data_IF_609089483595
#
_entry.id   IF_609089483595
#
_cell.length_a   1.000
_cell.length_b   1.000
_cell.length_c   1.000
_cell.angle_alpha   90.00
_cell.angle_beta   90.00
_cell.angle_gamma   90.00
#
_symmetry.space_group_name_H-M   'P 1'
#
loop_
_entity.id
_entity.type
_entity.pdbx_description
1 polymer ?
#
# COMPACT_ATOMS: atom_id res chain seq x y z
N UNK A 1 26.44 -3.71 -5.08
CA UNK A 1 25.19 -2.96 -4.26
C UNK A 1 25.87 -2.65 -3.00
N UNK A 2 25.58 -1.48 -2.99
CA UNK A 2 26.36 -0.51 -1.88
C UNK A 2 25.98 -1.16 -0.45
N UNK A 3 26.71 -1.62 0.22
CA UNK A 3 26.36 -2.13 1.46
C UNK A 3 26.29 -1.23 2.60
N UNK A 4 25.16 -0.58 2.99
CA UNK A 4 24.96 -0.22 4.10
C UNK A 4 25.02 -1.02 5.29
N UNK A 5 26.30 -1.11 5.90
CA UNK A 5 26.85 -1.96 6.97
C UNK A 5 26.65 -1.48 8.17
N UNK A 6 26.58 0.63 8.18
CA UNK A 6 26.19 1.04 9.87
C UNK A 6 24.26 1.06 10.14
N UNK A 7 24.06 0.74 11.02
CA UNK A 7 22.70 1.26 11.16
C UNK A 7 22.26 2.83 11.67
N UNK A 8 23.21 3.08 12.35
CA UNK A 8 23.13 5.06 11.73
C UNK A 8 22.85 5.76 10.35
N UNK A 9 23.64 4.85 9.62
CA UNK A 9 23.43 5.65 7.94
C UNK A 9 22.08 5.10 7.66
N UNK A 10 21.31 3.90 7.84
CA UNK A 10 20.07 4.12 7.68
C UNK A 10 18.94 5.19 8.26
N UNK A 11 19.36 4.93 9.68
CA UNK A 11 18.80 6.59 10.04
C UNK A 11 18.77 7.86 9.70
N UNK A 12 19.36 7.97 9.26
CA UNK A 12 19.91 8.85 8.52
C UNK A 12 19.35 9.49 7.31
N UNK A 13 19.48 8.43 6.41
CA UNK A 13 18.82 8.71 5.29
C UNK A 13 17.12 8.51 5.44
N UNK A 14 16.72 7.64 5.50
CA UNK A 14 15.38 7.81 6.51
C UNK A 14 15.00 9.04 6.70
N UNK A 15 15.64 9.58 7.76
CA UNK A 15 15.32 11.02 8.16
C UNK A 15 15.24 11.95 7.11
N UNK A 16 16.58 12.34 6.05
CA UNK A 16 16.88 12.87 5.18
C UNK A 16 15.88 12.84 4.20
N UNK A 17 14.98 11.24 4.00
CA UNK A 17 14.35 11.25 2.67
C UNK A 17 12.80 11.68 3.40
N UNK A 18 12.56 11.65 4.23
CA UNK A 18 11.62 12.39 5.00
C UNK A 18 11.38 13.87 4.91
N UNK A 19 12.74 14.52 5.49
CA UNK A 19 12.75 16.38 5.22
C UNK A 19 12.84 16.55 3.55
N UNK A 20 13.24 15.82 3.10
CA UNK A 20 13.40 15.90 1.32
C UNK A 20 12.07 15.47 0.45
N UNK A 21 10.91 15.53 0.77
CA UNK A 21 9.77 15.45 -0.30
C UNK A 21 9.59 14.24 -0.29
N UNK A 22 10.14 13.15 0.39
CA UNK A 22 10.54 12.06 -0.39
C UNK A 22 11.23 11.84 -1.47
N UNK A 23 12.01 12.84 -1.66
CA UNK A 23 12.76 12.30 -2.81
C UNK A 23 14.42 12.00 -2.32
N UNK A 24 14.31 10.38 -2.75
CA UNK A 24 15.30 9.21 -2.86
C UNK A 24 16.68 10.11 -3.37
N UNK A 25 16.60 10.67 -4.16
CA UNK A 25 18.33 11.14 -4.68
C UNK A 25 18.71 11.97 -3.75
N UNK A 26 17.79 13.25 -3.57
CA UNK A 26 18.44 14.23 -2.61
C UNK A 26 18.67 13.26 -1.03
N UNK A 27 18.26 13.18 -0.41
CA UNK A 27 18.22 11.54 0.71
C UNK A 27 19.69 11.04 0.53
N UNK A 28 19.92 10.33 -0.49
CA UNK A 28 20.91 9.92 -0.72
C UNK A 28 22.54 10.77 -0.82
N UNK A 29 21.88 12.30 -1.73
CA UNK A 29 23.42 13.13 -1.74
C UNK A 29 23.17 13.72 0.10
N UNK A 30 22.52 13.57 0.69
CA UNK A 30 22.40 14.50 1.87
C UNK A 30 23.64 13.46 3.02
N UNK A 31 23.05 12.58 2.58
CA UNK A 31 23.99 11.36 3.67
C UNK A 31 25.52 10.97 2.99
N UNK A 32 25.63 11.65 2.07
CA UNK A 32 27.18 11.03 1.62
C UNK A 32 27.03 10.40 -0.14
N UNK A 33 26.07 9.82 -0.27
CA UNK A 33 26.39 9.12 -1.77
C UNK A 33 26.93 9.84 -2.40
N UNK A 34 27.75 9.22 -3.32
CA UNK A 34 27.79 9.88 -4.57
C UNK A 34 27.04 10.66 -5.31
N UNK A 35 27.17 11.73 -6.10
CA UNK A 35 26.40 12.22 -7.50
C UNK A 35 25.94 10.73 -8.03
N UNK A 36 26.55 10.19 -9.01
CA UNK A 36 26.43 9.53 -10.13
C UNK A 36 25.29 8.65 -9.10
N UNK A 37 25.63 7.56 -8.11
CA UNK A 37 24.81 6.43 -7.25
C UNK A 37 23.28 7.11 -7.31
N UNK A 38 23.68 8.71 -6.85
CA UNK A 38 22.09 9.37 -6.64
C UNK A 38 20.96 9.83 -7.76
N UNK A 39 22.02 9.76 -8.49
CA UNK A 39 21.28 10.23 -9.75
C UNK A 39 21.14 9.23 -11.28
N UNK A 40 21.77 8.24 -10.90
CA UNK A 40 21.72 7.42 -12.06
C UNK A 40 20.32 6.42 -11.80
N UNK A 41 19.48 6.29 -10.64
CA UNK A 41 18.49 5.17 -10.39
C UNK A 41 19.14 4.50 -9.21
N UNK A 42 20.37 4.04 -9.05
CA UNK A 42 20.72 2.98 -8.33
C UNK A 42 20.27 3.46 -6.80
N UNK A 43 19.72 4.62 -6.48
CA UNK A 43 19.49 5.41 -4.74
C UNK A 43 17.71 4.34 -5.09
N UNK A 44 17.06 3.81 -5.80
CA UNK A 44 15.97 3.17 -5.64
C UNK A 44 16.09 1.82 -4.78
N UNK A 45 16.83 1.13 -5.48
CA UNK A 45 17.58 -0.20 -5.06
C UNK A 45 17.86 -0.36 -3.46
N UNK A 46 18.59 1.06 -3.03
CA UNK A 46 18.60 1.08 -1.46
C UNK A 46 17.14 1.48 -0.90
N UNK A 47 16.05 1.76 -0.98
CA UNK A 47 14.89 1.82 -0.61
C UNK A 47 14.18 0.63 -0.45
N UNK A 48 14.20 -0.03 -1.50
CA UNK A 48 13.39 -1.39 -1.97
C UNK A 48 13.90 -2.27 -0.82
N UNK A 49 15.24 -2.08 -0.17
CA UNK A 49 15.64 -2.99 0.74
C UNK A 49 14.63 -3.50 2.24
N UNK A 50 14.56 -4.31 2.96
CA UNK A 50 13.51 -4.57 4.05
C UNK A 50 14.04 -3.41 5.27
N UNK A 51 15.39 -3.74 5.42
CA UNK A 51 15.40 -2.49 6.61
C UNK A 51 15.32 -1.39 6.71
N UNK A 52 15.27 -0.66 5.07
CA UNK A 52 15.21 0.71 5.15
C UNK A 52 13.62 0.58 5.66
N UNK A 53 13.07 -0.20 4.42
CA UNK A 53 11.39 -0.11 4.75
C UNK A 53 10.86 -0.10 6.33
N UNK A 54 11.54 -1.14 7.29
CA UNK A 54 10.68 -0.77 8.13
C UNK A 54 10.94 0.25 9.34
N UNK A 55 12.75 0.55 8.96
CA UNK A 55 12.85 1.97 9.41
C UNK A 55 12.33 3.59 8.68
N UNK A 56 11.67 3.03 7.59
CA UNK A 56 10.39 4.18 7.16
C UNK A 56 9.37 3.92 7.40
N UNK A 57 9.05 3.18 8.24
CA UNK A 57 7.32 2.54 8.61
C UNK A 57 7.66 2.98 10.43
N UNK A 58 8.75 2.78 11.07
CA UNK A 58 9.05 3.34 12.09
C UNK A 58 8.95 4.72 12.51
N UNK A 59 9.90 5.55 11.98
CA UNK A 59 9.70 6.65 11.78
C UNK A 59 8.65 7.53 11.19
N UNK A 60 7.77 6.84 10.85
CA UNK A 60 6.22 7.42 10.02
C UNK A 60 5.62 7.19 11.27
N UNK A 61 5.38 5.88 11.81
CA UNK A 61 4.43 5.88 13.08
C UNK A 61 4.71 6.97 14.06
N UNK A 62 6.40 7.50 14.22
CA UNK A 62 6.99 8.08 15.47
C UNK A 62 6.57 9.75 15.30
N UNK A 63 6.62 9.76 13.78
CA UNK A 63 6.03 11.18 13.36
C UNK A 63 4.69 11.38 13.55
N UNK A 64 3.84 10.67 13.08
CA UNK A 64 2.51 10.29 13.41
C UNK A 64 1.76 10.29 14.92
N UNK A 65 2.75 9.50 15.87
CA UNK A 65 2.72 9.98 17.29
C UNK A 65 3.18 11.43 17.88
N UNK A 66 3.77 12.34 17.11
CA UNK A 66 4.26 13.56 17.40
C UNK A 66 2.77 14.16 16.70
N UNK A 67 2.88 14.46 15.66
CA UNK A 67 1.57 15.21 14.91
C UNK A 67 0.37 15.25 15.60
N UNK A 68 0.21 14.00 16.46
CA UNK A 68 -0.84 14.13 16.89
C UNK A 68 -2.75 14.15 16.24
N UNK A 69 -2.52 13.93 14.97
CA UNK A 69 -3.62 13.93 14.18
C UNK A 69 -3.83 12.67 14.47
N UNK A 70 -4.90 12.18 15.00
CA UNK A 70 -5.31 11.23 14.96
C UNK A 70 -6.36 10.44 14.34
N UNK A 71 -6.77 9.05 13.78
CA UNK A 71 -7.98 8.85 12.53
C UNK A 71 -9.57 9.70 13.26
N UNK A 72 -9.34 10.04 14.65
CA UNK A 72 -10.68 10.82 15.03
C UNK A 72 -10.48 12.44 15.03
N UNK A 73 -9.67 12.48 14.99
CA UNK A 73 -9.44 13.97 14.23
C UNK A 73 -10.04 13.88 12.87
N UNK A 74 -8.82 13.49 11.72
CA UNK A 74 -10.06 13.39 10.33
C UNK A 74 -11.34 12.90 10.33
N UNK A 75 -11.37 12.14 11.19
CA UNK A 75 -13.04 11.91 11.23
C UNK A 75 -14.35 13.36 11.36
N UNK A 76 -13.62 13.62 12.84
CA UNK A 76 -14.12 14.92 12.59
C UNK A 76 -14.36 16.30 11.80
N UNK A 77 -13.10 16.05 10.94
CA UNK A 77 -12.82 17.58 10.48
C UNK A 77 -13.48 16.76 8.67
N UNK A 78 -13.70 15.88 8.50
CA UNK A 78 -14.29 14.73 7.85
C UNK A 78 -16.05 15.39 7.86
N UNK A 79 -16.29 15.55 9.18
CA UNK A 79 -17.82 15.23 9.76
C UNK A 79 -18.11 17.03 9.43
N UNK A 80 -16.94 17.31 10.23
CA UNK A 80 -17.21 19.51 9.19
C UNK A 80 -17.38 19.69 8.10
N UNK A 81 -16.61 18.99 6.95
CA UNK A 81 -16.69 19.14 5.59
C UNK A 81 -18.36 18.67 5.54
N UNK A 82 -18.73 17.70 5.60
CA UNK A 82 -19.76 17.33 5.16
C UNK A 82 -21.30 17.84 5.69
N UNK A 83 -21.22 18.62 7.16
CA UNK A 83 -21.64 19.38 7.31
C UNK A 83 -21.79 20.81 6.31
N UNK A 84 -20.81 21.24 6.51
CA UNK A 84 -20.36 22.37 5.39
C UNK A 84 -20.84 22.35 3.68
N UNK A 85 -20.63 21.20 3.44
CA UNK A 85 -21.32 20.85 2.45
C UNK A 85 -22.90 20.96 2.22
N UNK A 86 -23.13 20.44 2.94
CA UNK A 86 -25.18 20.33 2.97
C UNK A 86 -25.35 21.83 3.24
N UNK A 87 -24.83 22.52 3.92
CA UNK A 87 -25.22 24.13 4.30
C UNK A 87 -24.91 25.60 3.30
N UNK A 88 -24.15 24.56 2.30
CA UNK A 88 -23.77 25.68 0.93
C UNK A 88 -24.81 24.84 -0.46
N UNK A 89 -25.51 23.56 0.04
CA UNK A 89 -26.07 22.69 -1.09
C UNK A 89 -25.47 22.18 -2.13
N UNK A 90 -24.07 22.00 -1.78
CA UNK A 90 -23.21 21.01 -2.69
C UNK A 90 -23.56 19.37 -2.16
N UNK A 91 -24.36 18.52 -2.60
CA UNK A 91 -24.35 17.33 -1.62
C UNK A 91 -23.18 16.48 -2.37
N UNK A 92 -23.38 16.64 -3.58
CA UNK A 92 -21.39 15.88 -3.96
C UNK A 92 -20.34 16.08 -2.99
N UNK A 93 -20.38 17.26 -2.54
CA UNK A 93 -19.14 17.05 -1.44
C UNK A 93 -18.91 16.64 -0.38
N UNK A 94 -20.41 16.36 0.43
CA UNK A 94 -20.75 15.92 1.49
C UNK A 94 -20.78 14.34 1.57
N UNK A 95 -21.55 14.19 0.13
CA UNK A 95 -21.14 12.59 -0.16
C UNK A 95 -19.67 12.10 -0.04
N UNK A 96 -18.73 12.99 -0.65
CA UNK A 96 -17.04 12.99 -0.93
C UNK A 96 -16.78 12.32 0.68
N UNK A 97 -17.11 13.46 1.16
CA UNK A 97 -16.33 13.62 2.82
C UNK A 97 -17.43 11.77 3.39
N UNK A 98 -18.00 11.47 3.17
CA UNK A 98 -18.61 10.65 3.82
C UNK A 98 -17.80 9.19 2.90
N UNK A 99 -17.60 9.12 1.83
CA UNK A 99 -17.03 8.17 1.32
C UNK A 99 -15.51 8.22 1.62
N UNK A 100 -14.82 9.43 2.07
CA UNK A 100 -13.84 9.29 2.61
C UNK A 100 -13.51 8.73 3.89
N UNK A 101 -14.90 8.96 4.80
CA UNK A 101 -14.89 8.03 6.07
C UNK A 101 -15.17 7.18 6.20
N UNK A 102 -15.50 6.10 5.49
CA UNK A 102 -15.81 5.05 5.35
C UNK A 102 -14.48 4.38 4.91
N UNK A 103 -13.81 4.86 3.94
CA UNK A 103 -12.32 4.56 3.51
C UNK A 103 -11.48 4.42 4.76
N UNK A 104 -11.72 5.74 5.77
CA UNK A 104 -10.33 5.80 6.79
C UNK A 104 -10.63 4.79 7.39
N UNK A 105 -12.25 4.04 7.99
CA UNK A 105 -12.56 2.82 8.72
C UNK A 105 -12.51 1.91 8.13
N UNK A 106 -11.87 1.39 6.82
CA UNK A 106 -11.67 0.20 6.21
C UNK A 106 -12.45 -0.10 5.23
N UNK A 107 -14.15 0.16 5.24
CA UNK A 107 -15.13 -0.32 4.81
C UNK A 107 -15.33 0.08 2.87
N UNK A 108 -14.47 0.33 2.55
CA UNK A 108 -14.00 0.37 0.81
C UNK A 108 -12.84 -1.15 0.54
N UNK A 109 -12.35 -1.71 1.43
CA UNK A 109 -11.62 -3.16 1.34
C UNK A 109 -12.29 -3.85 0.94
N UNK A 110 -13.29 -4.16 0.16
CA UNK A 110 -13.95 -5.66 -0.99
C UNK A 110 -12.73 -6.87 -0.99
N UNK A 111 -13.00 -7.29 0.61
CA UNK A 111 -11.68 -8.34 0.32
C UNK A 111 -11.72 -8.99 -1.07
N UNK A 112 -10.37 -8.42 -1.69
CA UNK A 112 -9.72 -9.32 -3.16
C UNK A 112 -9.57 -10.84 -2.56
N UNK A 113 -10.66 -11.45 -2.19
CA UNK A 113 -10.20 -12.85 -2.09
C UNK A 113 -9.59 -13.44 -3.62
N UNK A 114 -8.57 -13.58 -3.73
CA UNK A 114 -7.86 -14.15 -4.81
C UNK A 114 -8.77 -14.71 -5.88
N UNK A 115 -9.14 -14.64 -6.79
CA UNK A 115 -9.61 -15.36 -8.25
C UNK A 115 -8.20 -15.83 -8.47
N UNK A 116 -8.57 -16.85 -7.97
CA UNK A 116 -7.10 -18.19 -8.81
C UNK A 116 -7.70 -18.50 -9.97
N UNK A 117 -7.19 -17.81 -10.91
CA UNK A 117 -7.35 -18.29 -12.48
C UNK A 117 -6.66 -19.50 -12.42
N UNK A 118 -7.33 -20.71 -12.49
CA UNK A 118 -6.33 -21.77 -12.71
C UNK A 118 -6.71 -21.88 -14.36
N UNK A 119 -5.84 -21.71 -14.86
CA UNK A 119 -5.45 -21.96 -16.59
C UNK A 119 -4.81 -23.62 -16.68
N UNK A 120 -5.57 -24.41 -17.06
CA UNK A 120 -5.50 -25.53 -17.69
C UNK A 120 -4.80 -26.03 -18.51
N UNK A 121 -3.20 -25.45 -18.93
CA UNK A 121 -3.18 -25.68 -20.14
C UNK A 121 -2.59 -27.16 -20.57
N UNK A 122 -2.86 -28.73 -20.47
CA UNK A 122 -2.91 -29.86 -20.67
C UNK A 122 -4.24 -30.52 -19.83
N UNK A 123 -5.24 -30.93 -20.68
CA UNK A 123 -5.88 -32.34 -20.03
C UNK A 123 -5.07 -33.27 -19.87
N UNK A 124 -5.31 -33.85 -18.44
CA UNK A 124 -4.57 -35.10 -18.45
C UNK A 124 -5.14 -36.43 -19.35
N UNK A 125 -4.69 -36.66 -20.54
CA UNK A 125 -5.37 -37.76 -21.41
C UNK A 125 -6.23 -38.95 -21.06
N UNK A 126 -6.16 -39.18 -20.13
CA UNK A 126 -6.53 -40.61 -19.17
C UNK A 126 -8.11 -40.59 -18.65
N UNK A 127 -9.18 -40.23 -19.07
CA UNK A 127 -10.51 -40.65 -18.98
C UNK A 127 -10.59 -41.94 -19.38
N UNK A 128 -10.60 -42.75 -18.40
CA UNK A 128 -11.52 -44.04 -18.85
C UNK A 128 -12.60 -44.30 -19.07
N UNK A 129 -12.83 -44.35 -20.17
CA UNK A 129 -14.26 -44.72 -20.66
C UNK A 129 -14.90 -45.45 -19.42
N UNK A 130 -15.90 -44.83 -18.87
CA UNK A 130 -16.78 -45.69 -18.34
C UNK A 130 -17.72 -45.97 -19.43
N UNK A 131 -17.94 -47.53 -19.47
CA UNK A 131 -18.87 -48.05 -20.36
C UNK A 131 -20.49 -47.77 -19.46
N UNK A 132 -21.64 -47.48 -19.63
CA UNK A 132 -22.88 -46.94 -19.29
C UNK A 132 -23.45 -48.06 -19.64
N UNK A 133 -23.97 -48.85 -18.90
CA UNK A 133 -25.03 -50.08 -18.41
C UNK A 133 -26.22 -49.02 -18.44
N UNK A 134 -27.47 -49.11 -19.68
CA UNK A 134 -28.43 -49.16 -19.30
C UNK A 134 -29.15 -50.17 -18.71
N UNK A 135 -30.21 -49.65 -17.70
CA UNK A 135 -30.86 -50.49 -17.08
C UNK A 135 -32.18 -50.33 -17.31
N UNK A 136 -32.69 -51.23 -17.54
CA UNK A 136 -34.17 -50.77 -18.47
C UNK A 136 -34.57 -51.41 -16.92
N UNK A 137 -35.87 -50.30 -16.90
CA UNK A 137 -36.54 -51.22 -15.28
C UNK A 137 -38.47 -51.23 -16.37
N UNK A 138 -38.38 -52.43 -15.82
CA UNK A 138 -39.52 -53.10 -16.24
C UNK A 138 -40.58 -52.51 -16.18
N UNK A 139 -41.96 -51.97 -16.25
CA UNK A 139 -43.09 -51.55 -15.89
C UNK A 139 -44.26 -52.75 -16.26
#
# INVERSE_FOLDING_TARGET
MPTITNPGVIRALVTAYLLKDRNKAEACLEVGYSYNYAKNGDSALLFERDDVKAEIKKQEVALLKKTGLTKEDFAYDLEEAKRLGMKINQPSAAVSAINTNMRLHGMDQVESHRETTIIIINPPSNVKKRESEVIENEM
#
